data_IF_136922686276
#
_entry.id   IF_136922686276
#
_cell.length_a   1.000
_cell.length_b   1.000
_cell.length_c   1.000
_cell.angle_alpha   90.00
_cell.angle_beta   90.00
_cell.angle_gamma   90.00
#
_symmetry.space_group_name_H-M   'P 1'
#
loop_
_entity.id
_entity.type
_entity.pdbx_description
1 polymer ?
#
# COMPACT_ATOMS: atom_id res chain seq x y z
N UNK A 1 45.62 -7.10 11.17
CA UNK A 1 44.26 -5.86 9.95
C UNK A 1 43.27 -7.31 9.42
N UNK A 2 42.16 -7.08 9.78
CA UNK A 2 40.87 -7.61 9.11
C UNK A 2 41.18 -6.79 7.83
N UNK A 3 41.45 -7.79 6.19
CA UNK A 3 40.97 -7.22 4.97
C UNK A 3 39.70 -6.70 5.07
N UNK A 4 39.46 -5.27 4.79
CA UNK A 4 37.55 -5.04 3.86
C UNK A 4 37.80 -5.60 2.89
N UNK A 5 36.51 -6.40 2.56
CA UNK A 5 36.17 -6.81 1.64
C UNK A 5 35.36 -6.33 0.81
N UNK A 6 34.85 -6.71 -0.11
CA UNK A 6 33.99 -5.57 -0.96
C UNK A 6 32.31 -6.38 -0.82
N UNK A 7 31.37 -5.44 -0.35
CA UNK A 7 30.24 -6.00 -0.09
C UNK A 7 28.86 -5.83 -1.27
N UNK A 8 28.54 -7.15 -1.15
CA UNK A 8 27.35 -6.97 -2.17
C UNK A 8 25.90 -7.01 -1.12
N UNK A 9 25.56 -6.04 -1.58
CA UNK A 9 24.16 -6.00 -0.65
C UNK A 9 22.78 -5.61 -1.51
N UNK A 10 21.36 -6.15 -0.89
CA UNK A 10 20.31 -5.40 -1.10
C UNK A 10 19.28 -4.83 -0.47
N UNK A 11 19.34 -3.24 -0.60
CA UNK A 11 17.93 -2.83 -0.21
C UNK A 11 16.74 -3.47 -0.73
N UNK A 12 15.89 -3.83 0.26
CA UNK A 12 14.47 -4.15 -0.49
C UNK A 12 13.55 -3.14 0.83
N UNK A 13 12.10 -2.99 -0.09
CA UNK A 13 11.20 -2.45 1.01
C UNK A 13 9.51 -3.41 0.26
N UNK A 14 9.42 -3.48 1.44
CA UNK A 14 8.19 -4.79 1.29
C UNK A 14 6.69 -4.08 1.56
N UNK A 15 5.83 -4.26 0.93
CA UNK A 15 4.31 -4.22 1.38
C UNK A 15 3.51 -5.19 0.97
N UNK A 16 3.12 -5.72 2.16
CA UNK A 16 1.57 -6.24 1.80
C UNK A 16 0.47 -5.35 1.45
N UNK A 17 -0.72 -6.35 1.21
CA UNK A 17 -1.73 -5.52 0.26
C UNK A 17 -2.79 -5.52 1.82
N UNK A 18 -2.55 -4.79 2.48
CA UNK A 18 -3.83 -4.50 3.97
C UNK A 18 -5.51 -4.57 3.07
N UNK A 19 -5.73 -4.62 1.98
CA UNK A 19 -6.87 -4.21 1.08
C UNK A 19 -7.79 -5.77 1.74
N UNK A 20 -9.11 -5.19 2.04
CA UNK A 20 -9.90 -6.29 2.11
C UNK A 20 -10.48 -6.49 0.95
N UNK A 21 -9.81 -7.67 0.61
CA UNK A 21 -10.52 -8.84 -0.55
C UNK A 21 -11.85 -8.79 -0.64
N UNK A 22 -12.93 -8.94 0.53
CA UNK A 22 -13.72 -9.00 0.47
C UNK A 22 -14.90 -7.95 -0.43
N UNK A 23 -13.47 -6.52 -0.85
CA UNK A 23 -14.49 -5.44 -1.03
C UNK A 23 -13.95 -4.98 -2.63
N UNK A 24 -13.99 -6.13 -3.41
CA UNK A 24 -13.62 -5.60 -4.40
C UNK A 24 -12.45 -5.68 -5.26
N UNK A 25 -11.08 -5.86 -4.60
CA UNK A 25 -10.15 -6.08 -4.77
C UNK A 25 -9.22 -5.19 -4.96
N UNK A 26 -7.88 -5.27 -4.04
CA UNK A 26 -7.14 -4.27 -4.47
C UNK A 26 -6.02 -4.20 -5.49
N UNK A 27 -5.59 -3.66 -6.42
CA UNK A 27 -4.75 -4.10 -7.37
C UNK A 27 -3.33 -3.70 -6.66
N UNK A 28 -2.35 -4.51 -7.48
CA UNK A 28 -0.68 -3.71 -7.28
C UNK A 28 -0.42 -3.77 -8.84
N UNK A 29 0.22 -2.27 -9.22
CA UNK A 29 0.03 -2.00 -10.61
C UNK A 29 1.38 -1.07 -10.51
N UNK A 30 1.99 -1.50 -11.87
CA UNK A 30 3.68 -0.82 -11.71
C UNK A 30 3.49 0.74 -12.47
N UNK A 31 4.47 1.32 -11.46
CA UNK A 31 4.87 2.46 -12.38
C UNK A 31 6.29 2.76 -12.01
N UNK A 32 7.75 3.45 -12.82
CA UNK A 32 8.78 3.56 -12.86
C UNK A 32 9.82 3.14 -11.88
N UNK A 33 10.33 2.47 -11.30
CA UNK A 33 11.15 1.65 -9.96
C UNK A 33 10.58 1.82 -9.32
N UNK A 34 9.24 1.32 -9.10
CA UNK A 34 8.23 0.95 -8.19
C UNK A 34 6.99 0.21 -8.54
N UNK A 35 5.65 0.30 -7.36
CA UNK A 35 4.69 -0.30 -7.44
C UNK A 35 3.42 1.34 -6.87
N UNK A 36 2.42 0.53 -7.18
CA UNK A 36 1.14 1.46 -6.66
C UNK A 36 -0.16 0.25 -5.99
N UNK A 37 0.03 0.34 -4.94
CA UNK A 37 -1.16 -0.51 -4.39
C UNK A 37 -2.69 -0.02 -4.42
N UNK A 38 -3.29 0.12 -5.14
CA UNK A 38 -5.00 0.75 -5.27
C UNK A 38 -5.97 0.11 -4.28
N UNK A 39 -6.88 1.02 -3.62
CA UNK A 39 -7.76 0.24 -3.30
C UNK A 39 -9.20 1.21 -3.87
N UNK A 40 -10.40 0.39 -4.23
CA UNK A 40 -11.12 0.63 -4.94
C UNK A 40 -12.20 1.12 -3.75
N UNK A 41 -12.90 2.74 -3.42
CA UNK A 41 -14.50 2.47 -2.89
C UNK A 41 -15.56 2.11 -3.65
N UNK A 42 -16.69 1.91 -2.68
CA UNK A 42 -17.67 1.62 -3.19
C UNK A 42 -18.91 2.75 -3.37
N UNK A 43 -19.99 3.19 -4.10
CA UNK A 43 -20.85 4.01 -3.85
C UNK A 43 -21.47 4.22 -2.49
N UNK A 44 -21.09 3.22 -1.26
CA UNK A 44 -21.67 3.53 -0.42
C UNK A 44 -20.60 3.61 1.10
N UNK A 45 -19.24 3.62 0.36
CA UNK A 45 -18.32 3.43 1.30
C UNK A 45 -17.46 3.96 0.57
N UNK A 46 -17.08 5.46 -0.28
CA UNK A 46 -16.37 6.08 -1.13
C UNK A 46 -15.12 6.07 -0.42
N UNK A 47 -15.05 6.27 1.13
CA UNK A 47 -13.66 6.44 1.79
C UNK A 47 -12.54 5.26 1.73
N UNK A 48 -12.84 4.10 1.39
CA UNK A 48 -12.51 3.01 1.07
C UNK A 48 -11.30 3.31 0.14
N UNK A 49 -11.23 4.36 -0.78
CA UNK A 49 -10.63 5.00 -1.95
C UNK A 49 -9.41 5.18 -1.22
N UNK A 50 -8.14 4.08 -1.68
CA UNK A 50 -6.52 4.58 -1.37
C UNK A 50 -6.19 4.08 -2.50
N UNK A 51 -4.83 4.90 -2.71
CA UNK A 51 -3.44 4.89 -3.43
C UNK A 51 -2.38 4.89 -2.59
N UNK A 52 -1.32 4.20 -2.61
CA UNK A 52 -0.12 4.16 -1.92
C UNK A 52 1.06 3.48 -2.70
N UNK A 53 1.81 4.45 -3.43
CA UNK A 53 2.67 4.71 -4.17
C UNK A 53 4.05 4.59 -3.16
N UNK A 54 4.50 3.70 -3.63
CA UNK A 54 6.39 3.43 -3.37
C UNK A 54 7.17 3.30 -4.62
N UNK A 55 8.36 3.99 -4.66
CA UNK A 55 9.41 3.99 -5.60
C UNK A 55 10.76 4.34 -4.83
N UNK A 56 11.83 3.94 -6.10
CA UNK A 56 13.25 4.54 -5.65
C UNK A 56 13.52 5.60 -7.48
N UNK A 57 14.56 5.99 -6.90
CA UNK A 57 15.47 6.99 -7.97
C UNK A 57 16.23 6.31 -8.26
N UNK A 58 16.47 5.09 -7.93
CA UNK A 58 17.52 3.74 -8.31
C UNK A 58 17.10 3.05 -9.77
N UNK A 59 18.01 3.27 -11.02
CA UNK A 59 17.42 2.78 -12.23
C UNK A 59 17.82 1.22 -12.10
N UNK A 60 18.80 0.27 -11.30
CA UNK A 60 18.79 -0.50 -11.04
C UNK A 60 17.52 -1.10 -10.11
N UNK A 61 16.73 -0.17 -9.79
CA UNK A 61 14.75 -1.23 -9.14
C UNK A 61 14.07 -2.29 -9.70
N UNK A 62 14.60 -3.64 -9.36
CA UNK A 62 13.43 -4.73 -9.32
C UNK A 62 12.35 -4.68 -8.48
N UNK A 63 11.19 -4.99 -8.95
CA UNK A 63 10.16 -5.05 -8.51
C UNK A 63 9.39 -6.84 -8.92
N UNK A 64 8.85 -7.17 -7.58
CA UNK A 64 8.10 -7.54 -7.15
C UNK A 64 6.20 -7.52 -7.17
N UNK A 65 5.59 -8.13 -8.28
CA UNK A 65 4.27 -7.37 -8.07
C UNK A 65 3.72 -8.11 -7.61
N UNK A 66 3.81 -9.80 -6.70
CA UNK A 66 2.89 -10.39 -6.51
C UNK A 66 4.06 -11.53 -5.55
N UNK A 67 3.33 -11.49 -4.08
CA UNK A 67 4.47 -12.20 -3.49
C UNK A 67 3.46 -13.76 -3.73
N UNK A 68 4.47 -14.76 -3.22
CA UNK A 68 3.80 -16.54 -3.09
C UNK A 68 2.26 -16.20 -2.65
N UNK A 69 2.04 -17.32 -3.32
CA UNK A 69 0.13 -17.36 -3.28
C UNK A 69 0.31 -18.85 -2.89
N UNK A 70 0.02 -19.62 -2.11
CA UNK A 70 -0.17 -20.77 -1.51
C UNK A 70 -1.06 -20.92 -0.32
N UNK A 71 -1.70 -22.12 -0.29
CA UNK A 71 -2.50 -22.84 0.69
C UNK A 71 -2.12 -23.27 1.78
N UNK A 72 -0.72 -23.72 1.90
CA UNK A 72 0.24 -24.32 2.99
C UNK A 72 1.23 -23.43 4.01
N UNK A 73 1.25 -22.18 3.06
CA UNK A 73 1.78 -21.34 3.74
C UNK A 73 1.52 -19.50 3.41
N UNK A 74 1.70 -19.03 4.47
CA UNK A 74 1.37 -17.21 4.54
C UNK A 74 2.46 -16.55 3.42
N UNK A 75 2.03 -15.30 3.34
CA UNK A 75 3.10 -15.08 1.58
C UNK A 75 3.67 -14.28 1.89
N UNK A 76 3.42 -13.67 3.65
CA UNK A 76 4.54 -13.07 4.33
C UNK A 76 6.09 -13.85 4.70
N UNK A 77 5.68 -14.90 5.42
CA UNK A 77 6.88 -15.62 5.62
C UNK A 77 7.69 -16.20 4.49
N UNK A 78 7.19 -16.26 3.33
CA UNK A 78 7.97 -17.34 2.31
C UNK A 78 8.50 -15.73 1.68
N UNK A 79 7.86 -14.15 1.85
CA UNK A 79 8.83 -13.30 0.96
C UNK A 79 9.87 -13.59 2.07
N UNK A 80 9.67 -13.33 3.40
CA UNK A 80 10.92 -13.10 4.48
C UNK A 80 12.10 -14.34 3.80
N UNK A 81 11.47 -15.44 3.45
CA UNK A 81 12.71 -16.72 3.19
C UNK A 81 13.10 -16.48 2.15
N UNK A 82 12.71 -15.77 1.35
CA UNK A 82 13.27 -15.49 -0.10
C UNK A 82 14.30 -14.12 0.50
N UNK A 83 13.68 -13.39 1.08
CA UNK A 83 15.24 -12.00 1.07
C UNK A 83 15.84 -12.47 1.92
N UNK A 84 16.01 -13.15 3.15
CA UNK A 84 16.71 -13.49 4.33
C UNK A 84 17.84 -14.79 3.11
N UNK A 85 17.14 -15.43 2.16
CA UNK A 85 18.29 -15.98 1.50
C UNK A 85 18.98 -15.36 0.09
N UNK A 86 18.71 -13.91 -0.14
CA UNK A 86 19.28 -12.54 -0.76
C UNK A 86 18.30 -13.38 -2.35
N UNK A 87 17.24 -13.61 -2.27
CA UNK A 87 16.54 -14.04 -3.46
C UNK A 87 15.94 -12.94 -4.08
N UNK A 88 16.16 -12.05 -5.08
CA UNK A 88 15.15 -11.60 -5.93
C UNK A 88 14.36 -12.01 -6.59
N UNK A 89 13.20 -12.08 -6.57
CA UNK A 89 11.74 -12.26 -7.72
C UNK A 89 11.01 -11.40 -8.18
N UNK A 90 10.92 -11.50 -9.37
CA UNK A 90 10.11 -10.49 -10.38
C UNK A 90 9.34 -11.00 -11.21
N UNK A 91 7.59 -10.94 -10.06
CA UNK A 91 6.07 -11.73 -10.74
C UNK A 91 6.03 -10.73 -11.08
N UNK A 92 5.11 -10.81 -12.36
CA UNK A 92 4.19 -9.67 -13.11
C UNK A 92 3.42 -9.15 -12.41
N UNK A 93 2.95 -7.74 -12.60
CA UNK A 93 1.93 -6.76 -12.20
C UNK A 93 0.17 -7.48 -12.45
N UNK A 94 -0.07 -8.80 -13.66
CA UNK A 94 -1.21 -9.02 -13.85
C UNK A 94 -2.01 -9.92 -12.52
N UNK A 95 -1.34 -10.32 -11.43
CA UNK A 95 -1.83 -10.75 -10.98
C UNK A 95 -3.25 -10.41 -10.26
N UNK A 96 -4.32 -10.50 -10.21
CA UNK A 96 -5.17 -10.53 -8.70
C UNK A 96 -5.15 -10.24 -7.56
N UNK A 97 -5.81 -9.87 -6.61
CA UNK A 97 -5.52 -10.40 -5.61
C UNK A 97 -4.13 -10.65 -5.19
N UNK A 98 -3.17 -9.76 -5.61
CA UNK A 98 -1.85 -9.89 -5.08
C UNK A 98 -1.62 -9.45 -3.03
N UNK A 99 -0.78 -10.37 -3.04
CA UNK A 99 -0.96 -10.19 -1.23
C UNK A 99 0.07 -9.38 -1.26
N UNK A 100 0.93 -8.59 -1.27
CA UNK A 100 1.80 -8.04 -1.31
C UNK A 100 2.69 -7.67 -2.72
N UNK A 101 3.74 -6.73 -2.30
CA UNK A 101 4.51 -6.66 -3.59
C UNK A 101 6.20 -5.91 -2.74
N UNK A 102 7.48 -6.42 -3.39
CA UNK A 102 8.30 -5.89 -3.04
C UNK A 102 9.04 -5.16 -4.20
N UNK A 103 10.02 -3.83 -3.61
CA UNK A 103 11.12 -3.40 -4.49
C UNK A 103 12.68 -3.87 -3.79
N UNK A 104 13.62 -3.79 -4.49
CA UNK A 104 14.83 -4.44 -4.15
C UNK A 104 15.73 -3.25 -5.05
N UNK A 105 16.50 -3.27 -4.80
CA UNK A 105 17.90 -2.17 -4.98
C UNK A 105 19.05 -3.14 -4.48
N UNK A 106 19.97 -3.94 -5.89
CA UNK A 106 21.20 -4.49 -5.20
C UNK A 106 22.20 -3.61 -5.84
N UNK A 107 23.09 -3.71 -4.88
CA UNK A 107 24.45 -3.02 -4.82
C UNK A 107 25.40 -3.49 -4.77
N UNK A 108 26.49 -2.61 -4.73
CA UNK A 108 28.01 -3.29 -4.38
C UNK A 108 28.52 -2.04 -3.81
N UNK A 109 29.46 -2.30 -2.19
CA UNK A 109 30.52 -1.26 -1.71
C UNK A 109 31.23 -1.58 -2.09
N UNK A 110 32.59 -1.28 -2.28
CA UNK A 110 34.04 -1.03 -1.43
C UNK A 110 34.77 -1.04 -0.28
N UNK A 111 35.60 -0.99 -0.21
CA UNK A 111 35.84 -0.63 1.54
C UNK A 111 35.64 0.76 1.49
N UNK A 112 35.03 1.17 2.56
CA UNK A 112 35.01 2.59 2.67
C UNK A 112 33.90 3.47 2.22
N UNK A 113 33.62 3.09 0.92
CA UNK A 113 32.20 3.28 0.38
C UNK A 113 31.12 3.58 0.98
N UNK A 114 29.99 3.90 0.84
CA UNK A 114 28.45 4.70 1.37
C UNK A 114 27.67 4.54 0.17
N UNK A 115 26.82 3.87 0.27
CA UNK A 115 25.50 4.46 -1.01
C UNK A 115 24.13 4.91 -0.33
N UNK A 116 23.57 5.80 -0.80
CA UNK A 116 22.39 6.29 -0.62
C UNK A 116 21.36 5.96 -1.21
N UNK A 117 20.13 5.37 -0.68
CA UNK A 117 19.26 4.97 -1.65
C UNK A 117 18.09 5.97 -0.72
N UNK A 118 16.81 6.61 -1.49
CA UNK A 118 16.21 7.20 -1.70
C UNK A 118 14.87 6.41 -1.75
N UNK A 119 13.83 6.26 -0.95
CA UNK A 119 12.83 5.95 -1.23
C UNK A 119 11.53 6.08 -0.93
N UNK A 120 10.47 6.90 -2.07
CA UNK A 120 9.96 7.79 -1.78
C UNK A 120 8.54 6.82 -1.46
N UNK A 121 7.16 7.67 -1.06
CA UNK A 121 5.98 7.52 -0.50
C UNK A 121 5.57 8.36 -0.83
N UNK A 122 4.13 8.01 -1.09
CA UNK A 122 2.97 8.82 -1.46
C UNK A 122 1.64 8.28 -1.49
N UNK A 123 1.09 8.63 -0.10
CA UNK A 123 -0.58 8.28 0.03
C UNK A 123 -1.46 8.61 -0.39
N UNK A 124 -2.23 8.84 -1.15
CA UNK A 124 -3.58 9.54 -1.40
C UNK A 124 -4.93 8.56 -1.45
N UNK A 125 -5.85 9.61 -0.29
CA UNK A 125 -7.04 9.13 0.06
C UNK A 125 -8.33 10.59 -0.32
N UNK A 126 -8.65 9.93 -1.18
CA UNK A 126 -9.43 10.99 -1.50
C UNK A 126 -10.71 11.59 -1.05
N UNK A 127 -11.27 10.55 0.10
CA UNK A 127 -12.29 10.64 1.03
C UNK A 127 -11.91 10.40 2.36
N UNK A 128 -12.66 11.60 3.38
CA UNK A 128 -12.08 11.28 4.64
C UNK A 128 -13.35 11.02 5.19
N UNK A 129 -13.79 10.33 6.33
CA UNK A 129 -14.90 10.28 7.38
C UNK A 129 -14.28 11.51 8.70
N UNK A 130 -13.31 11.78 8.62
CA UNK A 130 -12.42 12.89 9.78
C UNK A 130 -13.62 14.13 9.11
N UNK A 131 -13.85 14.59 10.43
CA UNK A 131 -14.70 15.82 10.28
C UNK A 131 -13.71 16.59 11.33
N UNK A 132 -13.11 17.67 10.84
CA UNK A 132 -12.37 18.68 11.79
C UNK A 132 -13.05 20.35 12.00
N UNK A 133 -13.73 20.08 12.83
CA UNK A 133 -14.46 21.88 13.01
C UNK A 133 -16.03 21.74 12.49
N UNK A 134 -16.68 21.12 12.38
CA UNK A 134 -18.15 21.38 11.83
C UNK A 134 -19.13 21.49 13.07
N UNK A 135 -19.05 22.97 12.59
CA UNK A 135 -20.54 23.13 14.06
C UNK A 135 -21.76 22.09 13.26
N UNK A 136 -22.43 21.37 14.26
CA UNK A 136 -23.75 20.35 13.98
C UNK A 136 -24.60 21.51 12.92
N UNK A 137 -25.01 20.88 11.59
CA UNK A 137 -25.82 21.14 10.78
C UNK A 137 -26.89 20.53 11.47
N UNK A 138 -27.70 21.99 11.81
CA UNK A 138 -29.53 22.04 12.31
C UNK A 138 -30.07 21.69 11.30
N UNK A 139 -30.99 20.73 11.87
CA UNK A 139 -31.99 20.29 10.96
C UNK A 139 -32.17 19.79 9.57
N UNK A 140 -30.98 18.82 8.56
CA UNK A 140 -30.96 18.67 7.71
C UNK A 140 -31.28 16.58 8.48
N UNK A 141 -32.29 15.98 7.72
CA UNK A 141 -32.36 14.66 7.80
C UNK A 141 -31.37 14.06 7.04
N UNK A 142 -29.85 13.95 7.63
CA UNK A 142 -29.00 13.42 7.25
C UNK A 142 -29.34 11.67 7.34
N UNK A 143 -28.52 10.99 5.89
CA UNK A 143 -29.37 9.57 5.82
C UNK A 143 -28.04 8.63 6.66
N UNK A 144 -28.28 8.35 7.93
CA UNK A 144 -27.27 7.49 8.74
C UNK A 144 -27.41 6.42 8.64
N UNK A 145 -26.63 5.72 8.07
CA UNK A 145 -26.41 4.19 7.55
C UNK A 145 -25.35 3.72 8.92
N UNK A 146 -26.08 2.46 9.27
CA UNK A 146 -25.65 1.61 10.38
C UNK A 146 -24.26 0.99 9.64
N UNK A 147 -22.65 1.02 10.47
CA UNK A 147 -22.21 0.19 10.35
C UNK A 147 -22.29 -1.16 11.11
N UNK A 148 -21.77 -1.89 10.34
CA UNK A 148 -22.39 -3.16 11.15
C UNK A 148 -20.99 -3.97 10.98
N UNK A 149 -20.21 -4.71 12.11
CA UNK A 149 -19.95 -5.39 12.45
C UNK A 149 -19.72 -7.32 11.84
N UNK A 150 -18.41 -7.87 12.07
CA UNK A 150 -18.76 -9.18 11.14
C UNK A 150 -19.95 -9.93 11.49
N UNK A 151 -20.43 -9.97 12.78
CA UNK A 151 -21.91 -10.57 13.17
C UNK A 151 -23.10 -9.97 12.33
N UNK A 152 -23.25 -8.57 11.91
CA UNK A 152 -24.42 -8.20 11.67
C UNK A 152 -25.04 -6.92 12.34
N UNK A 153 -24.31 -6.90 14.02
CA UNK A 153 -24.40 -6.04 14.86
C UNK A 153 -24.41 -4.26 14.65
N UNK A 154 -25.02 -3.19 15.02
CA UNK A 154 -24.12 -1.84 14.76
C UNK A 154 -23.64 -1.91 15.59
N UNK A 155 -22.14 -1.95 15.01
CA UNK A 155 -21.05 -0.83 15.43
C UNK A 155 -20.54 0.34 15.36
N UNK A 156 -21.37 1.46 14.66
CA UNK A 156 -21.56 2.75 14.55
C UNK A 156 -22.42 3.23 13.57
N UNK A 157 -22.40 4.44 13.13
CA UNK A 157 -23.50 4.50 12.22
C UNK A 157 -22.27 6.05 11.01
N UNK A 158 -22.41 5.50 9.47
CA UNK A 158 -22.05 6.62 9.11
C UNK A 158 -22.79 7.65 8.49
N UNK A 159 -22.49 9.03 8.63
CA UNK A 159 -23.36 9.82 8.15
C UNK A 159 -22.85 10.11 6.83
N UNK A 160 -23.98 9.66 5.63
CA UNK A 160 -23.69 9.65 4.24
C UNK A 160 -24.25 10.90 3.60
N UNK A 161 -24.68 11.79 4.39
CA UNK A 161 -24.84 13.06 3.78
C UNK A 161 -23.55 13.82 3.27
N UNK A 162 -22.53 13.60 3.84
CA UNK A 162 -21.25 13.79 3.33
C UNK A 162 -20.54 12.84 2.42
N UNK A 163 -21.36 13.72 1.25
CA UNK A 163 -20.19 13.39 -0.23
C UNK A 163 -19.45 14.45 0.31
N UNK A 164 -18.39 14.08 0.33
CA UNK A 164 -16.76 14.98 0.66
C UNK A 164 -16.93 15.60 -0.83
N UNK A 165 -17.57 16.78 -1.15
CA UNK A 165 -17.91 17.55 -2.09
C UNK A 165 -16.25 18.09 -2.20
N UNK A 166 -16.20 18.71 -3.55
CA UNK A 166 -14.77 19.15 -3.92
C UNK A 166 -14.25 20.33 -2.59
N UNK A 167 -14.69 20.42 -1.29
CA UNK A 167 -14.66 21.54 -0.40
C UNK A 167 -13.49 20.69 0.35
N UNK A 168 -13.47 19.22 -0.17
CA UNK A 168 -12.92 18.36 1.19
C UNK A 168 -11.24 17.90 -0.06
N UNK A 169 -11.19 17.92 -1.00
CA UNK A 169 -10.74 17.48 -1.91
C UNK A 169 -8.68 17.64 -0.76
N UNK A 170 -7.87 16.56 -1.27
CA UNK A 170 -6.57 16.93 0.02
C UNK A 170 -6.46 18.65 -1.65
N UNK A 171 -5.31 19.25 -0.73
CA UNK A 171 -4.46 20.29 -1.60
C UNK A 171 -3.89 20.08 -2.37
N UNK A 172 -3.34 18.83 -2.81
CA UNK A 172 -2.53 18.40 -3.84
C UNK A 172 -2.83 17.14 -4.89
N UNK A 173 -4.02 17.87 -5.21
CA UNK A 173 -4.77 17.30 -6.61
C UNK A 173 -4.09 17.72 -7.97
#
# INVERSE_FOLDING_TARGET
YKRQKEVEAIFSYNSKNFVDIRNGGASIRPIENGFIISQKGTETQPFHQADFAIFTDEPETKVNYCWFRGWSFDSFTMCWNEMSSGVIKENPANMADAPGASLYVPFRLQPGESKTIRLYMAWYVPFSLVREGLEPIDDVDVPIVPVVNERGEPAGYIDTSIQLSDKYRPWYS
#
